data_IF_297097328650
#
_entry.id   IF_297097328650
#
_cell.length_a   1.000
_cell.length_b   1.000
_cell.length_c   1.000
_cell.angle_alpha   90.00
_cell.angle_beta   90.00
_cell.angle_gamma   90.00
#
_symmetry.space_group_name_H-M   'P 1'
#
loop_
_entity.id
_entity.type
_entity.pdbx_description
1 polymer ?
#
# COMPACT_ATOMS: atom_id res chain seq x y z
N UNK A 1 18.22 -65.96 18.20
CA UNK A 1 17.15 -65.20 17.50
C UNK A 1 16.51 -64.04 17.32
N UNK A 2 16.35 -63.08 16.11
CA UNK A 2 16.39 -61.79 16.27
C UNK A 2 15.00 -61.36 16.28
N UNK A 3 15.12 -60.01 16.77
CA UNK A 3 13.90 -59.15 16.95
C UNK A 3 13.75 -57.72 17.69
N UNK A 4 14.57 -56.68 18.15
CA UNK A 4 14.26 -55.56 17.03
C UNK A 4 13.25 -54.96 17.46
N UNK A 5 13.88 -53.74 18.96
CA UNK A 5 12.84 -52.82 18.94
C UNK A 5 13.12 -51.16 18.41
N UNK A 6 12.38 -51.51 17.52
CA UNK A 6 12.27 -50.09 16.91
C UNK A 6 12.43 -48.54 17.50
N UNK A 7 13.83 -47.82 17.09
CA UNK A 7 13.32 -46.42 17.12
C UNK A 7 12.48 -45.72 16.43
N UNK A 8 11.46 -44.96 17.39
CA UNK A 8 11.03 -44.07 16.58
C UNK A 8 12.17 -42.85 15.86
N UNK A 9 11.58 -43.33 14.27
CA UNK A 9 12.65 -42.41 13.20
C UNK A 9 12.01 -40.54 13.69
N UNK A 10 12.76 -40.00 13.62
CA UNK A 10 12.97 -38.45 13.56
C UNK A 10 12.51 -38.42 11.81
N UNK A 11 11.43 -38.40 11.98
CA UNK A 11 10.77 -37.81 10.44
C UNK A 11 10.91 -36.01 10.75
N UNK A 12 11.92 -35.61 9.60
CA UNK A 12 12.69 -34.60 9.54
C UNK A 12 11.28 -33.47 8.72
N UNK A 13 10.82 -32.54 9.19
CA UNK A 13 9.83 -31.32 9.23
C UNK A 13 10.11 -30.67 7.87
N UNK A 14 9.25 -31.43 6.95
CA UNK A 14 9.36 -30.76 5.32
C UNK A 14 9.41 -28.86 5.51
N UNK A 15 9.81 -28.68 4.56
CA UNK A 15 9.64 -27.13 4.12
C UNK A 15 10.70 -26.08 4.65
N UNK A 16 12.24 -26.32 4.47
CA UNK A 16 13.02 -25.09 3.82
C UNK A 16 12.42 -24.52 2.90
N UNK A 17 11.85 -23.86 2.60
CA UNK A 17 11.40 -23.08 1.81
C UNK A 17 12.79 -22.02 1.40
N UNK A 18 13.13 -22.45 -0.13
CA UNK A 18 14.34 -22.02 -0.67
C UNK A 18 14.13 -20.86 -0.58
N UNK A 19 15.77 -20.86 0.12
CA UNK A 19 16.32 -18.93 0.10
C UNK A 19 17.06 -18.43 -1.14
N UNK A 20 15.32 -18.10 -1.85
CA UNK A 20 16.07 -17.68 -3.60
C UNK A 20 16.26 -15.94 -2.95
N UNK A 21 17.64 -15.46 -3.47
CA UNK A 21 18.34 -14.48 -3.36
C UNK A 21 17.02 -13.26 -3.89
N UNK A 22 16.94 -12.16 -3.37
CA UNK A 22 16.17 -10.70 -3.90
C UNK A 22 16.55 -10.70 -5.57
N UNK A 23 16.00 -10.36 -5.84
CA UNK A 23 16.58 -9.66 -7.45
C UNK A 23 17.34 -8.08 -7.14
N UNK A 24 18.58 -7.67 -7.67
CA UNK A 24 18.66 -6.54 -7.73
C UNK A 24 18.10 -5.60 -7.74
N UNK A 25 17.26 -5.19 -8.67
CA UNK A 25 16.69 -4.61 -9.38
C UNK A 25 14.68 -5.20 -9.19
N UNK A 26 13.73 -4.07 -8.63
CA UNK A 26 12.31 -4.48 -8.99
C UNK A 26 11.71 -3.23 -9.31
N UNK A 27 10.79 -3.34 -10.68
CA UNK A 27 10.09 -2.12 -10.96
C UNK A 27 8.71 -2.41 -11.40
N UNK A 28 7.38 -1.78 -11.02
CA UNK A 28 5.67 -1.77 -11.30
C UNK A 28 5.41 -0.82 -11.71
N UNK A 29 6.23 0.31 -12.30
CA UNK A 29 6.11 0.88 -12.97
C UNK A 29 5.24 0.82 -14.46
N UNK A 30 6.08 0.28 -15.00
CA UNK A 30 4.98 -0.26 -16.54
C UNK A 30 3.69 -0.97 -16.32
N UNK A 31 3.22 -1.82 -15.26
CA UNK A 31 2.23 -1.83 -14.63
C UNK A 31 0.96 -1.17 -13.83
N UNK A 32 1.66 -0.50 -13.46
CA UNK A 32 1.05 1.08 -13.02
C UNK A 32 0.32 1.89 -14.85
N UNK A 33 0.99 1.56 -15.06
CA UNK A 33 0.95 2.37 -16.63
C UNK A 33 0.03 1.33 -17.30
N UNK A 34 0.25 0.48 -17.47
CA UNK A 34 -0.38 -0.37 -18.44
C UNK A 34 -2.03 -0.68 -18.02
N UNK A 35 -2.09 -0.41 -16.32
CA UNK A 35 -3.85 -0.19 -15.93
C UNK A 35 -4.23 1.43 -15.50
N UNK A 36 -3.49 2.00 -16.57
CA UNK A 36 -3.57 3.47 -16.68
C UNK A 36 -3.90 4.30 -15.45
N UNK A 37 -3.22 3.65 -13.96
CA UNK A 37 -3.19 4.29 -13.08
C UNK A 37 -1.69 4.97 -12.67
N UNK A 38 -1.07 5.98 -13.93
CA UNK A 38 0.06 7.15 -13.80
C UNK A 38 -0.20 7.89 -12.56
N UNK A 39 1.03 8.75 -11.41
CA UNK A 39 1.06 9.48 -10.80
C UNK A 39 -0.16 10.81 -11.46
N UNK A 40 -0.73 10.84 -10.04
CA UNK A 40 -1.37 12.43 -9.96
C UNK A 40 -1.02 13.44 -9.11
N UNK A 41 -1.33 14.30 -9.01
CA UNK A 41 -1.02 15.80 -8.40
C UNK A 41 -1.88 15.85 -7.12
N UNK A 42 -1.23 15.75 -5.33
CA UNK A 42 -2.37 16.17 -4.63
C UNK A 42 -2.60 17.65 -4.16
N UNK A 43 -1.58 18.08 -5.46
CA UNK A 43 -1.84 19.70 -4.88
C UNK A 43 -0.71 20.42 -3.72
N UNK A 44 -1.67 21.34 -3.24
CA UNK A 44 -1.06 21.89 -1.99
C UNK A 44 -1.50 21.64 -0.66
N UNK A 45 -2.55 20.57 -0.72
CA UNK A 45 -3.23 20.00 0.58
C UNK A 45 -1.85 19.15 1.02
N UNK A 46 -2.62 18.29 2.34
CA UNK A 46 -1.75 17.44 3.24
C UNK A 46 -2.15 16.36 3.18
N UNK A 47 -2.50 15.67 2.22
CA UNK A 47 -3.18 14.77 1.56
C UNK A 47 -2.15 13.48 1.10
N UNK A 48 -1.20 13.68 1.46
CA UNK A 48 -0.08 12.68 0.46
C UNK A 48 -0.34 11.07 1.35
N UNK A 49 -0.84 11.00 2.69
CA UNK A 49 -1.43 10.06 2.93
C UNK A 49 -2.52 9.12 2.15
N UNK A 50 -3.67 9.96 2.25
CA UNK A 50 -4.61 9.35 1.02
C UNK A 50 -4.14 9.20 -0.09
N UNK A 51 -3.83 10.15 -0.78
CA UNK A 51 -3.28 9.27 -2.14
C UNK A 51 -2.84 8.27 -2.39
N UNK A 52 -1.35 7.97 -1.26
CA UNK A 52 -0.75 6.88 -0.97
C UNK A 52 -1.47 6.05 -0.84
N UNK A 53 -2.27 5.48 0.06
CA UNK A 53 -3.61 4.35 0.08
C UNK A 53 -4.48 4.29 -1.05
N UNK A 54 -5.26 5.47 -1.44
CA UNK A 54 -5.81 5.59 -2.89
C UNK A 54 -5.02 4.26 -4.02
N UNK A 55 -3.57 4.67 -3.91
CA UNK A 55 -2.62 4.31 -4.78
C UNK A 55 -2.93 2.76 -4.41
N UNK A 56 -2.40 2.64 -3.38
CA UNK A 56 -2.14 1.18 -2.60
C UNK A 56 -3.74 0.03 -3.12
N UNK A 57 -4.78 0.94 -3.00
CA UNK A 57 -6.11 0.30 -3.69
C UNK A 57 -6.22 0.15 -4.65
N UNK A 58 -6.05 0.98 -5.47
CA UNK A 58 -6.07 0.90 -7.08
C UNK A 58 -5.10 0.12 -7.20
N UNK A 59 -3.81 -0.22 -7.09
CA UNK A 59 -3.24 -1.65 -7.68
C UNK A 59 -3.88 -2.52 -7.26
N UNK A 60 -4.02 -2.89 -6.43
CA UNK A 60 -4.92 -4.70 -5.73
C UNK A 60 -6.35 -4.60 -6.84
N UNK A 61 -6.98 -3.80 -6.90
CA UNK A 61 -8.33 -3.58 -7.58
C UNK A 61 -7.60 -4.31 -9.13
N UNK A 62 -6.47 -3.30 -9.52
CA UNK A 62 -6.02 -3.86 -10.63
C UNK A 62 -5.37 -4.91 -10.75
N UNK A 63 -4.72 -5.49 -10.13
CA UNK A 63 -3.78 -7.14 -9.89
C UNK A 63 -5.18 -7.95 -9.81
N UNK A 64 -6.80 -7.53 -9.31
CA UNK A 64 -7.79 -8.33 -9.39
C UNK A 64 -8.38 -8.26 -10.96
N UNK A 65 -7.87 -7.73 -11.89
CA UNK A 65 -8.47 -7.73 -13.03
C UNK A 65 -9.62 -6.41 -13.17
N UNK A 66 -9.84 -5.69 -12.33
CA UNK A 66 -10.62 -4.22 -11.77
C UNK A 66 -9.73 -3.07 -12.22
N UNK A 67 -9.27 -2.56 -12.99
CA UNK A 67 -8.31 -1.67 -12.83
C UNK A 67 -9.77 0.08 -12.77
N UNK A 68 -9.39 0.32 -11.61
CA UNK A 68 -10.29 1.51 -11.26
C UNK A 68 -9.39 3.03 -10.86
N UNK A 69 -9.67 4.32 -11.11
CA UNK A 69 -9.03 5.00 -10.45
C UNK A 69 -10.19 5.31 -10.00
N UNK A 70 -10.00 5.60 -8.72
CA UNK A 70 -10.45 5.78 -7.27
C UNK A 70 -10.55 7.22 -6.55
N UNK A 71 -11.60 7.63 -6.19
CA UNK A 71 -11.46 9.36 -5.86
C UNK A 71 -10.85 9.46 -4.64
N UNK A 72 -9.60 10.47 -4.83
CA UNK A 72 -8.99 10.66 -3.37
C UNK A 72 -9.73 11.68 -1.91
N UNK A 73 -10.83 12.37 -2.61
CA UNK A 73 -11.86 12.44 -1.79
C UNK A 73 -12.37 12.10 -1.26
N UNK A 74 -13.11 10.96 -1.86
CA UNK A 74 -13.31 10.09 -1.00
C UNK A 74 -13.15 9.22 0.40
N UNK A 75 -12.03 9.22 -0.48
CA UNK A 75 -10.78 7.87 0.45
C UNK A 75 -10.49 9.20 1.80
N UNK A 76 -10.00 10.43 1.76
CA UNK A 76 -10.29 11.84 2.87
C UNK A 76 -11.75 11.84 3.60
N UNK A 77 -12.72 11.74 2.59
CA UNK A 77 -13.91 12.18 3.59
C UNK A 77 -14.45 10.59 4.20
N UNK A 78 -14.00 9.11 4.11
CA UNK A 78 -13.91 8.06 4.81
C UNK A 78 -13.26 8.25 5.77
N UNK A 79 -12.00 8.20 5.35
CA UNK A 79 -10.88 8.43 6.97
C UNK A 79 -11.35 9.17 7.43
N UNK A 80 -11.73 10.48 7.49
CA UNK A 80 -12.71 11.64 8.56
C UNK A 80 -13.81 10.89 9.08
N UNK A 81 -14.39 10.04 8.65
CA UNK A 81 -15.78 9.43 9.30
C UNK A 81 -14.95 8.45 10.28
N UNK A 82 -13.83 7.65 9.99
CA UNK A 82 -12.99 6.53 10.65
C UNK A 82 -12.37 6.92 11.85
N UNK A 83 -11.63 8.44 11.32
CA UNK A 83 -10.98 9.29 12.27
C UNK A 83 -11.95 9.68 13.79
N UNK A 84 -13.26 10.03 13.15
CA UNK A 84 -14.19 10.80 13.94
C UNK A 84 -14.52 12.02 14.11
N UNK A 85 -13.20 12.49 13.37
CA UNK A 85 -13.23 14.55 13.16
C UNK A 85 -13.02 14.65 11.50
N UNK A 86 -13.45 15.67 10.36
CA UNK A 86 -12.86 16.07 9.13
C UNK A 86 -11.55 16.44 9.30
N UNK A 87 -10.28 16.13 8.70
CA UNK A 87 -9.16 16.33 7.90
C UNK A 87 -8.91 16.24 7.16
N UNK A 88 -7.88 17.19 6.57
CA UNK A 88 -7.49 17.24 5.27
C UNK A 88 -6.22 16.13 5.34
N UNK A 89 -6.34 14.93 5.13
CA UNK A 89 -5.30 14.19 4.62
C UNK A 89 -5.60 13.45 6.30
N UNK A 90 -4.91 12.10 6.65
CA UNK A 90 -5.64 11.29 7.48
C UNK A 90 -4.28 10.16 7.53
N UNK A 91 -4.68 9.27 8.95
CA UNK A 91 -3.17 8.10 9.21
C UNK A 91 -3.84 6.86 8.30
N UNK A 92 -2.63 6.13 7.65
CA UNK A 92 -3.24 4.78 6.86
C UNK A 92 -4.17 3.92 7.84
N UNK A 93 -4.28 3.60 8.59
CA UNK A 93 -5.35 2.80 9.28
C UNK A 93 -6.91 3.91 9.36
N UNK A 94 -6.62 4.93 9.28
CA UNK A 94 -8.29 5.56 9.13
C UNK A 94 -9.05 5.76 7.65
N UNK A 95 -8.10 5.22 7.23
CA UNK A 95 -7.64 5.40 5.24
C UNK A 95 -8.48 4.16 5.06
N UNK A 96 -7.92 3.15 5.79
CA UNK A 96 -8.12 1.78 5.70
C UNK A 96 -9.27 1.37 5.85
N UNK A 97 -10.03 1.77 7.56
CA UNK A 97 -11.15 1.46 8.02
C UNK A 97 -12.08 2.82 7.25
N UNK A 98 -11.91 3.68 6.71
CA UNK A 98 -12.77 4.42 6.00
C UNK A 98 -12.99 3.27 4.75
N UNK A 99 -12.07 3.16 4.19
CA UNK A 99 -12.65 2.29 2.79
C UNK A 99 -13.00 1.01 3.08
N UNK A 100 -13.23 0.28 4.56
CA UNK A 100 -13.57 -1.05 4.71
C UNK A 100 -15.28 -0.97 4.87
N UNK A 101 -15.39 0.42 5.90
CA UNK A 101 -16.95 0.81 6.07
C UNK A 101 -17.58 1.02 5.47
N UNK A 102 -17.09 1.77 3.97
CA UNK A 102 -17.62 2.94 2.85
C UNK A 102 -17.25 2.50 1.48
N UNK A 103 -16.10 1.62 1.15
CA UNK A 103 -15.10 1.58 -0.20
C UNK A 103 -15.00 2.94 -0.43
N UNK A 104 -14.69 2.92 -2.28
CA UNK A 104 -14.83 4.23 -2.93
C UNK A 104 -15.65 4.71 -3.62
N UNK A 105 -16.04 5.92 -4.14
CA UNK A 105 -16.43 5.76 -5.79
C UNK A 105 -15.24 5.84 -6.56
N UNK A 106 -15.19 6.30 -7.84
CA UNK A 106 -14.35 7.13 -9.08
C UNK A 106 -14.07 8.16 -8.92
N UNK A 107 -13.00 8.55 -9.13
CA UNK A 107 -12.51 10.12 -8.96
C UNK A 107 -13.17 10.73 -10.05
N UNK A 108 -14.08 9.97 -10.95
CA UNK A 108 -14.95 10.72 -12.21
C UNK A 108 -16.46 11.32 -11.25
N UNK A 109 -16.88 10.96 -10.35
CA UNK A 109 -18.16 10.41 -9.89
C UNK A 109 -17.95 11.56 -8.76
N UNK A 110 -16.77 11.42 -8.02
CA UNK A 110 -16.07 12.88 -7.03
C UNK A 110 -14.67 13.47 -7.12
N UNK A 111 -14.79 14.16 -7.78
CA UNK A 111 -13.38 14.25 -8.28
C UNK A 111 -12.71 14.91 -7.35
N UNK A 112 -11.56 15.30 -7.04
CA UNK A 112 -10.19 15.89 -5.96
C UNK A 112 -10.34 17.42 -5.89
N UNK A 113 -10.55 18.03 -4.94
CA UNK A 113 -10.76 19.70 -4.81
C UNK A 113 -9.69 20.14 -4.35
N UNK A 114 -9.25 21.35 -5.26
CA UNK A 114 -7.75 22.04 -4.97
C UNK A 114 -8.05 22.72 -3.44
N UNK A 115 -8.94 22.81 -2.69
CA UNK A 115 -8.70 23.27 -1.26
C UNK A 115 -9.96 22.28 -0.84
N UNK A 116 -9.40 21.40 0.57
CA UNK A 116 -10.22 21.18 1.32
C UNK A 116 -11.91 21.81 2.04
N UNK A 117 -12.76 21.36 2.26
CA UNK A 117 -14.09 21.60 2.54
C UNK A 117 -14.39 20.60 3.60
N UNK A 118 -14.92 21.27 5.06
CA UNK A 118 -14.79 20.58 6.06
C UNK A 118 -16.11 19.56 6.49
N UNK A 119 -17.09 20.51 5.26
CA UNK A 119 -18.86 20.62 5.31
C UNK A 119 -18.93 19.81 4.26
N UNK A 120 -18.23 19.49 3.39
CA UNK A 120 -18.35 18.77 2.42
C UNK A 120 -18.75 17.15 2.02
N UNK A 121 -19.92 16.57 1.65
CA UNK A 121 -19.91 15.63 1.68
C UNK A 121 -20.60 14.71 1.06
N UNK A 122 -19.97 13.85 0.38
CA UNK A 122 -20.11 12.56 -1.16
C UNK A 122 -21.99 12.86 -1.02
N UNK A 123 -22.32 12.98 -2.04
CA UNK A 123 -24.15 13.04 -2.16
C UNK A 123 -24.56 11.58 -2.77
N UNK A 124 -25.53 11.12 -2.91
CA UNK A 124 -26.17 9.93 -3.29
C UNK A 124 -25.71 9.10 -3.87
N UNK A 125 -25.43 9.13 -5.36
CA UNK A 125 -24.81 8.32 -6.02
C UNK A 125 -22.87 8.23 -6.34
N UNK A 126 -22.36 9.35 -5.37
CA UNK A 126 -20.94 8.59 -5.30
C UNK A 126 -21.00 7.80 -3.57
N UNK A 127 -21.96 8.17 -2.72
CA UNK A 127 -22.13 6.64 -1.68
C UNK A 127 -22.62 5.29 -1.87
N UNK A 128 -23.13 5.27 -3.08
CA UNK A 128 -23.57 4.19 -4.06
C UNK A 128 -22.90 3.47 -4.64
N UNK A 129 -21.91 4.11 -5.22
CA UNK A 129 -21.27 3.63 -6.07
C UNK A 129 -20.06 3.07 -4.81
N UNK A 130 -19.62 3.85 -3.55
CA UNK A 130 -18.62 3.47 -3.17
C UNK A 130 -19.24 1.97 -2.11
N UNK A 131 -20.39 2.16 -1.84
CA UNK A 131 -20.67 0.63 -1.50
C UNK A 131 -20.94 -0.20 -2.55
N UNK A 132 -21.28 -0.33 -3.25
CA UNK A 132 -20.98 -1.25 -4.28
C UNK A 132 -19.89 -1.92 -4.92
N UNK A 133 -18.87 -1.01 -4.80
CA UNK A 133 -17.25 -1.44 -4.38
C UNK A 133 -17.05 -1.86 -3.62
N UNK A 134 -17.46 -1.80 -1.86
CA UNK A 134 -17.07 -2.36 -0.87
C UNK A 134 -17.88 -3.83 -0.72
N UNK A 135 -19.19 -3.65 -1.08
CA UNK A 135 -19.68 -5.12 -1.09
C UNK A 135 -19.05 -6.20 -2.10
N UNK A 136 -18.78 -5.80 -3.20
CA UNK A 136 -17.98 -6.61 -4.02
C UNK A 136 -16.72 -7.12 -3.77
N UNK A 137 -16.06 -6.27 -2.51
CA UNK A 137 -15.02 -6.48 -3.02
C UNK A 137 -14.70 -7.11 -1.38
N UNK A 138 -15.73 -6.92 -0.46
CA UNK A 138 -15.83 -7.41 1.09
C UNK A 138 -15.11 -8.98 0.80
N UNK A 139 -13.77 -9.03 2.14
CA UNK A 139 -13.23 -9.85 2.22
C UNK A 139 -12.17 -10.58 0.99
N UNK A 140 -11.87 -9.70 0.28
CA UNK A 140 -11.20 -9.48 -1.19
C UNK A 140 -9.52 -9.24 -1.20
N UNK A 141 -9.60 -8.13 0.33
CA UNK A 141 -8.10 -7.87 0.81
C UNK A 141 -7.81 -8.30 1.85
N UNK A 142 -5.96 -8.38 2.14
CA UNK A 142 -5.65 -8.82 2.92
C UNK A 142 -4.52 -7.61 3.11
N UNK A 143 -4.80 -6.69 4.51
CA UNK A 143 -4.03 -5.73 4.91
C UNK A 143 -3.00 -6.42 5.87
N UNK A 144 -1.81 -6.20 5.21
CA UNK A 144 -0.57 -6.81 6.40
C UNK A 144 0.46 -5.77 5.97
N UNK A 145 0.55 -5.02 7.36
CA UNK A 145 1.09 -3.91 8.51
C UNK A 145 3.01 -4.68 8.53
N UNK A 146 3.98 -3.83 8.11
CA UNK A 146 5.35 -4.20 8.09
C UNK A 146 6.04 -3.49 9.54
N UNK A 147 5.09 -2.35 9.38
CA UNK A 147 5.43 -1.03 10.38
C UNK A 147 4.39 -0.32 10.56
N UNK A 148 3.56 -1.17 11.56
CA UNK A 148 2.56 -0.25 12.63
C UNK A 148 3.00 0.83 13.04
N UNK A 149 1.70 1.73 12.77
CA UNK A 149 2.13 3.30 13.42
C UNK A 149 2.20 3.40 14.57
N UNK A 150 2.93 3.55 15.56
CA UNK A 150 3.47 4.34 16.08
C UNK A 150 3.95 5.79 16.76
N UNK A 151 2.76 6.65 17.73
CA UNK A 151 3.90 8.02 17.69
C UNK A 151 5.13 8.38 18.14
N UNK A 152 5.95 8.86 17.25
CA UNK A 152 7.09 9.24 17.54
C UNK A 152 8.06 8.39 17.11
N UNK A 153 7.72 7.68 16.67
CA UNK A 153 8.84 6.11 16.09
C UNK A 153 8.65 6.38 14.75
N UNK A 154 10.24 6.34 14.20
CA UNK A 154 11.01 6.68 13.00
C UNK A 154 11.83 5.49 12.43
N UNK A 155 11.92 5.13 11.20
CA UNK A 155 12.83 3.99 11.46
C UNK A 155 12.21 2.76 11.46
N UNK A 156 12.94 2.10 10.33
CA UNK A 156 12.94 0.62 10.50
C UNK A 156 14.38 0.04 10.26
N UNK A 157 13.70 -1.31 10.75
CA UNK A 157 14.75 -2.40 11.59
C UNK A 157 15.27 -3.23 10.23
N UNK A 158 16.28 -4.59 10.18
CA UNK A 158 16.77 -4.58 8.94
C UNK A 158 15.62 -5.83 8.11
N UNK A 159 14.65 -6.87 9.04
CA UNK A 159 14.13 -7.45 9.08
C UNK A 159 12.67 -6.56 8.04
N UNK A 160 12.23 -5.69 8.69
CA UNK A 160 11.53 -4.51 7.79
C UNK A 160 11.62 -4.40 6.70
N UNK A 161 12.85 -3.57 6.93
CA UNK A 161 13.86 -3.18 5.80
C UNK A 161 13.60 -4.28 4.28
N UNK A 162 14.28 -5.70 4.65
CA UNK A 162 14.25 -7.02 3.77
C UNK A 162 12.65 -7.27 3.62
N UNK A 163 11.90 -7.04 4.15
CA UNK A 163 10.20 -7.26 3.71
C UNK A 163 9.91 -6.11 2.30
N UNK A 164 9.96 -5.28 3.04
CA UNK A 164 9.87 -4.34 1.73
C UNK A 164 10.61 -4.66 0.15
N UNK A 165 11.62 -5.12 0.20
CA UNK A 165 12.40 -5.75 -1.07
C UNK A 165 11.49 -7.00 -0.90
N UNK A 166 11.01 -7.97 -0.37
CA UNK A 166 10.84 -8.97 -0.61
C UNK A 166 8.82 -9.08 -1.28
N UNK A 167 8.46 -8.18 -0.53
CA UNK A 167 6.68 -7.63 -1.43
C UNK A 167 7.11 -7.18 -2.21
N UNK A 168 8.01 -6.36 -2.97
CA UNK A 168 8.15 -5.65 -4.17
C UNK A 168 8.80 -6.92 -4.96
N UNK A 169 9.35 -7.78 -4.71
CA UNK A 169 9.93 -8.93 -5.12
C UNK A 169 8.75 -9.53 -6.03
N UNK A 170 7.90 -9.73 -4.73
CA UNK A 170 6.19 -10.51 -4.89
C UNK A 170 5.25 -9.61 -5.85
N UNK A 171 5.82 -8.75 -6.26
CA UNK A 171 4.94 -7.36 -7.26
C UNK A 171 3.82 -7.38 -6.50
N UNK A 172 4.19 -6.97 -5.53
CA UNK A 172 3.50 -5.80 -4.76
C UNK A 172 3.66 -4.71 -4.19
N UNK A 173 3.02 -3.33 -4.51
CA UNK A 173 3.80 -2.13 -3.75
C UNK A 173 3.54 -1.69 -2.34
N UNK A 174 4.28 -0.80 -1.75
CA UNK A 174 4.41 -1.08 0.02
C UNK A 174 4.06 0.21 -0.04
N UNK A 175 3.21 0.82 0.66
CA UNK A 175 2.27 2.24 1.21
C UNK A 175 3.34 2.37 2.26
N UNK A 176 3.98 3.53 2.40
CA UNK A 176 5.04 4.24 3.04
C UNK A 176 4.87 4.92 3.54
N UNK A 177 4.45 5.39 4.56
CA UNK A 177 4.34 6.60 5.68
C UNK A 177 5.82 7.44 6.46
N UNK A 178 6.10 8.58 6.03
CA UNK A 178 6.94 9.76 6.82
C UNK A 178 6.15 10.75 6.89
N UNK A 179 7.28 11.85 6.86
CA UNK A 179 6.74 13.23 7.19
C UNK A 179 5.68 13.52 5.59
N UNK A 180 6.35 12.82 4.57
CA UNK A 180 5.58 12.71 3.42
C UNK A 180 5.31 11.38 2.82
N UNK A 181 4.21 10.81 2.69
CA UNK A 181 3.97 9.59 2.33
C UNK A 181 4.07 8.99 1.23
N UNK A 182 4.66 8.33 0.44
CA UNK A 182 4.62 7.56 -1.04
C UNK A 182 4.32 5.89 -1.19
N UNK A 183 4.10 5.93 -2.26
CA UNK A 183 4.01 4.06 -2.34
C UNK A 183 5.28 4.00 -2.84
N UNK A 184 5.89 2.98 -1.91
CA UNK A 184 7.32 2.42 -3.00
C UNK A 184 6.74 1.15 -4.33
N UNK A 185 7.09 1.18 -5.31
CA UNK A 185 6.82 0.46 -6.66
C UNK A 185 7.85 0.23 -7.40
N UNK A 186 8.92 -0.23 -6.72
CA UNK A 186 10.16 -0.85 -7.01
C UNK A 186 11.31 -0.38 -6.45
N UNK A 187 12.39 -1.37 -6.11
CA UNK A 187 13.67 -0.98 -6.01
C UNK A 187 15.15 -1.05 -6.97
N UNK A 188 16.31 -0.86 -6.42
CA UNK A 188 17.43 -1.45 -7.11
C UNK A 188 18.34 -0.65 -6.15
N UNK A 189 19.42 -1.73 -6.17
CA UNK A 189 20.80 -1.49 -5.80
C UNK A 189 21.41 -0.89 -6.39
N UNK A 190 22.30 0.27 -5.63
CA UNK A 190 23.29 1.31 -6.60
C UNK A 190 24.22 1.85 -4.91
N UNK A 191 25.11 0.93 -5.22
CA UNK A 191 26.58 1.39 -4.54
C UNK A 191 26.62 2.79 -4.32
N UNK A 192 26.34 3.44 -5.20
CA UNK A 192 26.96 5.37 -5.26
C UNK A 192 25.40 5.92 -4.28
N UNK A 193 24.47 5.30 -4.04
CA UNK A 193 23.07 6.01 -3.32
C UNK A 193 23.26 5.68 -1.78
N UNK A 194 23.30 6.55 -1.22
CA UNK A 194 23.33 6.69 0.67
C UNK A 194 22.04 5.26 0.90
N UNK A 195 22.81 3.83 1.60
CA UNK A 195 22.25 2.86 2.11
C UNK A 195 22.37 2.09 0.91
N UNK A 196 23.22 2.27 -0.09
CA UNK A 196 23.48 1.16 -1.34
C UNK A 196 22.16 0.88 -1.93
N UNK A 197 21.46 1.58 -2.70
CA UNK A 197 20.72 1.62 -3.51
C UNK A 197 19.07 2.78 -2.97
N UNK A 198 18.26 2.08 -3.97
CA UNK A 198 17.52 3.41 -4.04
C UNK A 198 15.69 2.34 -3.99
N UNK A 199 14.61 3.00 -3.48
CA UNK A 199 13.37 2.70 -4.32
C UNK A 199 12.95 3.56 -4.84
N UNK A 200 12.01 2.60 -5.77
CA UNK A 200 11.18 3.31 -6.85
C UNK A 200 9.84 4.45 -6.18
N UNK A 201 9.30 5.01 -6.42
CA UNK A 201 8.47 5.39 -5.51
C UNK A 201 7.00 6.26 -6.66
N UNK A 202 5.63 6.17 -6.64
CA UNK A 202 4.68 7.41 -7.12
C UNK A 202 4.51 8.26 -6.00
N UNK A 203 4.98 9.42 -6.57
CA UNK A 203 4.92 10.75 -5.64
C UNK A 203 3.68 11.48 -5.96
N UNK A 204 2.72 11.72 -5.05
CA UNK A 204 1.75 12.62 -5.35
C UNK A 204 2.07 14.19 -5.39
N UNK A 205 3.12 14.57 -4.50
CA UNK A 205 3.21 15.98 -4.15
C UNK A 205 3.99 16.14 -5.60
N UNK A 206 4.68 15.98 -6.13
CA UNK A 206 5.59 15.44 -7.56
C UNK A 206 4.49 15.19 -8.76
N UNK A 207 3.43 14.35 -8.62
CA UNK A 207 2.96 14.08 -9.54
C UNK A 207 3.99 13.18 -10.53
N UNK A 208 4.58 12.34 -10.00
CA UNK A 208 5.59 11.78 -10.94
C UNK A 208 5.96 10.69 -9.93
N UNK A 209 6.94 9.45 -10.81
CA UNK A 209 7.93 8.75 -10.38
C UNK A 209 8.70 9.00 -9.91
N UNK A 210 9.66 9.20 -8.40
CA UNK A 210 10.95 9.62 -8.41
C UNK A 210 11.22 8.15 -7.35
N UNK A 211 12.83 8.73 -6.69
CA UNK A 211 13.40 7.59 -5.95
C UNK A 211 13.32 8.47 -4.58
N UNK A 212 13.56 7.61 -3.51
CA UNK A 212 14.11 7.78 -2.15
C UNK A 212 15.20 6.99 -1.67
N UNK A 213 16.45 7.20 -1.44
CA UNK A 213 18.01 6.66 -0.90
C UNK A 213 17.26 4.73 0.12
N UNK A 214 18.10 4.22 -0.15
CA UNK A 214 17.50 2.91 1.01
C UNK A 214 17.74 3.53 2.46
N UNK A 215 18.91 4.34 2.69
CA UNK A 215 19.01 4.92 4.12
C UNK A 215 17.77 5.91 4.32
N UNK A 216 16.92 6.61 3.52
CA UNK A 216 15.83 7.60 4.14
C UNK A 216 14.76 6.45 4.27
N UNK A 217 14.78 5.35 3.49
CA UNK A 217 13.54 4.40 3.73
C UNK A 217 14.01 3.95 5.24
N UNK A 218 15.07 3.46 5.71
CA UNK A 218 15.97 3.02 7.16
C UNK A 218 15.49 4.21 8.05
N UNK A 219 15.28 5.40 8.14
CA UNK A 219 15.45 6.36 9.06
C UNK A 219 14.34 6.94 9.45
N UNK A 220 13.24 7.35 7.75
CA UNK A 220 12.75 8.16 8.01
C UNK A 220 10.65 7.51 7.93
N UNK A 221 10.72 6.37 7.39
CA UNK A 221 9.30 5.44 7.19
C UNK A 221 9.05 5.13 9.01
N UNK A 222 7.67 5.77 9.44
CA UNK A 222 7.30 5.75 10.30
C UNK A 222 6.04 4.36 10.09
N UNK A 223 5.17 4.13 9.43
CA UNK A 223 4.59 3.26 9.12
C UNK A 223 4.09 2.49 8.15
N UNK A 224 4.02 1.33 7.53
CA UNK A 224 4.20 0.65 6.28
C UNK A 224 3.34 -0.57 5.93
N UNK A 225 2.26 -0.43 5.10
CA UNK A 225 1.70 -1.56 4.82
C UNK A 225 1.65 -1.54 3.28
N UNK A 226 1.29 -3.03 2.70
CA UNK A 226 0.78 -3.73 1.65
C UNK A 226 -0.55 -4.27 1.53
N UNK A 227 -1.25 -4.40 0.22
CA UNK A 227 -2.73 -4.58 0.43
C UNK A 227 -2.42 -6.65 -0.90
N UNK A 228 -2.51 -7.29 -0.43
CA UNK A 228 -3.16 -8.85 -0.92
C UNK A 228 -3.98 -8.51 -1.14
N UNK A 229 -4.22 -8.67 -2.57
CA UNK A 229 -5.87 -9.46 -3.48
C UNK A 229 -5.87 -10.73 -3.53
N UNK A 230 -6.59 -10.89 -2.49
CA UNK A 230 -7.29 -12.52 -2.22
C UNK A 230 -7.77 -12.75 -3.67
N UNK A 231 -7.47 -14.07 -3.78
CA UNK A 231 -8.17 -15.15 -5.30
C UNK A 231 -9.63 -15.18 -4.67
N UNK A 232 -10.50 -15.18 -5.32
CA UNK A 232 -12.13 -15.32 -5.33
C UNK A 232 -12.15 -16.77 -5.60
N UNK A 233 -12.36 -17.48 -4.18
CA UNK A 233 -12.72 -18.85 -3.67
C UNK A 233 -13.52 -19.16 -5.55
N UNK A 234 -13.12 -20.12 -5.65
CA UNK A 234 -13.75 -20.49 -6.83
C UNK A 234 -14.73 -21.73 -6.44
#
# INVERSE_FOLDING_TARGET
MLSQVATPTTEASPEAQTNQALPANVDLRERLLAWQLPPRPQGARGTCSIFTVTSALEFALAKRGEPLRLSPEFVNWAASQAGGAPSDGNFFHNALAGFERFGACSDERWPYRAAFDATLAPDAEALAEAAALRDRTHGAFAVHWIVPWVPDRFGVDDAQFAEFQSVLARGFPVAAGSVHSRLLVGFRDDAAAPGGGVFVTLDSALARFDTVSYEFVRREVADAFWIEALATGG
#
